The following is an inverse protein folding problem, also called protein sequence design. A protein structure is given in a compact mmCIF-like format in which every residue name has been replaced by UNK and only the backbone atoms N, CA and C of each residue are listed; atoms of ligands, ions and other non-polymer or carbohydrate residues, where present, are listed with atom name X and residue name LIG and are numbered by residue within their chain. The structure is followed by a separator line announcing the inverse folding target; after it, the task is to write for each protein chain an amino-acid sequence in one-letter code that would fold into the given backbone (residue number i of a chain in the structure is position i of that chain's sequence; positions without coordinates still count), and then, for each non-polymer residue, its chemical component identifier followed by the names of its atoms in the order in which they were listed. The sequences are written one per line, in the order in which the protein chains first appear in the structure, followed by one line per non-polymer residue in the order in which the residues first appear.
data_IF_324862190732
#
_entry.id   IF_324862190732
#
_cell.length_a   1.000
_cell.length_b   1.000
_cell.length_c   1.000
_cell.angle_alpha   90.00
_cell.angle_beta   90.00
_cell.angle_gamma   90.00
#
_symmetry.space_group_name_H-M   'P 1'
#
loop_
_entity.id
_entity.type
_entity.pdbx_description
1 polymer ?
#
# COMPACT_ATOMS: atom_id res chain seq x y z
N UNK A 1 -11.05 -12.91 -11.44
CA UNK A 1 -11.21 -11.51 -10.97
C UNK A 1 -10.77 -11.64 -12.51
N UNK A 2 -11.76 -10.05 -13.07
CA UNK A 2 -10.65 -9.88 -14.18
C UNK A 2 -10.73 -8.55 -14.80
N UNK A 3 -9.12 -8.24 -14.37
CA UNK A 3 -8.74 -6.67 -13.82
C UNK A 3 -8.37 -6.45 -15.53
N UNK A 4 -7.33 -8.43 -16.39
CA UNK A 4 -6.89 -7.96 -17.64
C UNK A 4 -8.18 -7.74 -18.81
N UNK A 5 -9.57 -8.64 -18.21
CA UNK A 5 -10.56 -8.45 -18.91
C UNK A 5 -10.94 -6.93 -19.32
N UNK A 6 -10.73 -6.74 -18.40
CA UNK A 6 -11.13 -4.55 -18.34
C UNK A 6 -9.81 -3.98 -19.19
N UNK A 7 -8.81 -4.15 -18.58
CA UNK A 7 -7.75 -3.78 -19.45
C UNK A 7 -7.67 -3.77 -21.14
N UNK A 8 -8.11 -4.80 -21.74
CA UNK A 8 -8.04 -5.36 -22.82
C UNK A 8 -9.45 -4.48 -23.60
N UNK A 9 -10.80 -5.02 -22.75
CA UNK A 9 -11.52 -4.28 -23.17
C UNK A 9 -11.71 -2.88 -23.68
N UNK A 10 -11.60 -2.25 -22.80
CA UNK A 10 -11.61 -0.80 -22.91
C UNK A 10 -9.55 0.07 -23.28
N UNK A 11 -8.84 -0.86 -23.55
CA UNK A 11 -7.81 -0.83 -24.29
C UNK A 11 -7.14 0.22 -23.28
N UNK A 12 -7.26 0.26 -22.27
CA UNK A 12 -6.31 1.05 -21.30
C UNK A 12 -5.16 1.00 -21.43
N UNK A 13 -4.09 2.06 -21.34
CA UNK A 13 -2.63 2.49 -21.61
C UNK A 13 -1.84 2.91 -20.46
N UNK A 14 -2.76 3.35 -19.71
CA UNK A 14 -2.34 3.62 -17.94
C UNK A 14 -1.98 2.39 -17.48
N UNK A 15 -1.06 2.38 -16.45
CA UNK A 15 -0.92 1.58 -15.43
C UNK A 15 -2.08 0.90 -14.61
N UNK A 16 -2.37 -0.64 -14.54
CA UNK A 16 -3.24 -0.89 -14.36
C UNK A 16 -2.52 -1.72 -13.14
N UNK A 17 -2.80 -2.01 -11.55
CA UNK A 17 -2.84 -3.00 -10.20
C UNK A 17 -4.04 -3.20 -9.62
N UNK A 18 -4.12 -4.06 -9.14
CA UNK A 18 -5.32 -4.49 -8.28
C UNK A 18 -4.71 -4.29 -6.93
N UNK A 19 -5.53 -3.81 -5.99
CA UNK A 19 -4.80 -3.48 -4.36
C UNK A 19 -6.27 -3.73 -3.83
N UNK A 20 -6.10 -3.82 -2.37
CA UNK A 20 -7.25 -3.55 -1.91
C UNK A 20 -8.55 -2.47 -1.83
N UNK A 21 -8.45 -1.24 -2.64
CA UNK A 21 -9.14 -0.44 -3.24
C UNK A 21 -9.75 -1.19 -3.87
N UNK A 22 -9.47 -1.49 -4.58
CA UNK A 22 -9.72 -2.16 -6.22
C UNK A 22 -8.61 -2.39 -7.36
N UNK A 23 -9.21 -2.55 -8.40
CA UNK A 23 -8.41 -2.16 -9.82
C UNK A 23 -8.06 -0.66 -9.96
N UNK A 24 -7.15 -0.63 -9.72
CA UNK A 24 -6.75 1.31 -9.77
C UNK A 24 -6.05 0.70 -11.43
N UNK A 25 -6.12 2.26 -12.27
CA UNK A 25 -6.17 2.62 -13.54
C UNK A 25 -5.18 4.21 -12.74
N UNK A 26 -4.22 4.23 -13.51
CA UNK A 26 -3.36 5.47 -13.21
C UNK A 26 -2.14 5.66 -13.93
N UNK A 27 -0.70 6.65 -12.79
CA UNK A 27 0.26 6.38 -13.98
C UNK A 27 1.66 6.28 -12.54
N UNK A 28 2.99 6.38 -12.52
CA UNK A 28 3.68 5.98 -11.78
C UNK A 28 3.96 7.21 -10.59
N UNK A 29 2.91 8.46 -11.08
CA UNK A 29 2.78 9.22 -9.56
C UNK A 29 1.37 9.30 -9.23
N UNK A 30 0.86 8.47 -9.78
CA UNK A 30 -1.06 8.79 -9.34
C UNK A 30 -1.32 6.92 -9.70
N UNK A 31 -1.31 6.54 -8.60
CA UNK A 31 -2.17 4.66 -9.06
C UNK A 31 -3.37 4.45 -8.98
N UNK A 32 -4.27 5.43 -8.21
CA UNK A 32 -5.41 5.46 -8.01
C UNK A 32 -6.18 6.34 -8.65
N UNK A 33 -6.10 6.90 -10.07
CA UNK A 33 -6.45 7.84 -10.53
C UNK A 33 -7.95 7.65 -10.59
N UNK A 34 -8.68 6.22 -11.86
CA UNK A 34 -9.54 5.84 -11.34
C UNK A 34 -9.49 4.24 -10.76
N UNK A 35 -10.65 4.20 -9.87
CA UNK A 35 -10.70 2.89 -9.01
C UNK A 35 -11.97 2.27 -9.38
N UNK A 36 -12.09 0.99 -9.60
CA UNK A 36 -13.39 -0.02 -10.10
C UNK A 36 -13.04 -1.03 -8.71
N UNK A 37 -14.58 -1.01 -8.00
CA UNK A 37 -14.30 -1.71 -7.07
C UNK A 37 -14.31 -3.61 -7.31
N UNK A 38 -14.00 -4.74 -6.51
CA UNK A 38 -13.47 -5.77 -7.19
C UNK A 38 -15.08 -6.62 -6.78
N UNK A 39 -16.19 -6.03 -5.98
CA UNK A 39 -17.21 -6.73 -5.89
C UNK A 39 -18.60 -6.51 -7.05
N UNK A 40 -18.36 -4.83 -7.22
CA UNK A 40 -19.69 -4.82 -8.00
C UNK A 40 -19.00 -4.31 -9.04
N UNK A 41 -17.82 -3.91 -9.64
CA UNK A 41 -17.57 -3.30 -10.95
C UNK A 41 -18.08 -2.44 -11.14
N UNK A 42 -17.62 -1.36 -10.53
CA UNK A 42 -18.38 0.29 -9.70
C UNK A 42 -17.58 1.26 -9.87
N UNK A 43 -17.03 2.40 -10.61
CA UNK A 43 -16.22 3.06 -10.49
C UNK A 43 -16.59 3.84 -8.90
N UNK A 44 -15.84 3.68 -8.16
CA UNK A 44 -15.52 4.23 -7.05
C UNK A 44 -14.49 5.43 -6.20
N UNK A 45 -13.90 5.85 -7.25
CA UNK A 45 -12.91 6.80 -7.27
C UNK A 45 -12.64 7.62 -8.78
N UNK A 46 -13.00 8.87 -8.98
CA UNK A 46 -12.67 9.67 -10.16
C UNK A 46 -11.62 10.57 -9.08
N UNK A 47 -10.19 10.96 -9.91
CA UNK A 47 -9.59 11.58 -8.87
C UNK A 47 -8.88 12.85 -9.75
N UNK A 48 -9.04 14.50 -9.34
CA UNK A 48 -8.67 15.47 -10.68
C UNK A 48 -9.65 15.67 -11.64
N UNK A 49 -11.10 15.26 -11.68
CA UNK A 49 -11.92 15.62 -12.59
C UNK A 49 -12.03 17.50 -12.89
N UNK A 50 -12.21 17.49 -14.21
CA UNK A 50 -12.63 17.01 -15.29
C UNK A 50 -11.39 16.11 -15.78
N UNK A 51 -11.60 14.88 -16.20
CA UNK A 51 -10.65 14.50 -17.18
C UNK A 51 -10.57 15.05 -18.77
N UNK A 52 -9.47 14.92 -19.49
CA UNK A 52 -9.23 14.97 -21.17
C UNK A 52 -8.77 14.14 -21.16
N UNK A 53 -9.07 13.33 -22.62
CA UNK A 53 -8.09 12.36 -23.44
C UNK A 53 -8.43 10.73 -22.78
N UNK A 54 -6.75 10.38 -22.53
CA UNK A 54 -7.32 8.67 -22.40
C UNK A 54 -8.26 8.30 -21.52
N UNK A 55 -7.65 8.95 -20.26
CA UNK A 55 -8.51 8.73 -18.90
C UNK A 55 -10.46 9.46 -19.54
N UNK A 56 -10.53 10.44 -19.76
CA UNK A 56 -11.47 11.16 -20.38
C UNK A 56 -12.67 9.80 -20.76
N UNK A 57 -11.57 9.21 -22.09
CA UNK A 57 -12.73 8.28 -22.77
C UNK A 57 -12.85 7.15 -22.09
N UNK A 58 -11.78 6.85 -21.39
CA UNK A 58 -11.88 5.40 -20.15
C UNK A 58 -13.56 5.28 -19.89
N UNK A 59 -13.31 6.43 -18.66
CA UNK A 59 -14.85 6.94 -18.23
C UNK A 59 -16.03 7.03 -18.91
N UNK A 60 -16.08 7.82 -20.08
CA UNK A 60 -16.98 8.03 -20.64
C UNK A 60 -17.67 6.37 -21.11
N UNK A 61 -16.93 5.25 -21.86
CA UNK A 61 -16.76 3.81 -22.13
C UNK A 61 -17.60 3.19 -21.11
N UNK A 62 -16.98 3.37 -19.99
CA UNK A 62 -17.73 2.52 -18.82
C UNK A 62 -18.96 3.14 -17.82
N UNK A 63 -18.92 4.50 -18.21
CA UNK A 63 -20.63 4.87 -17.77
C UNK A 63 -21.74 5.04 -18.51
N UNK A 64 -21.54 4.82 -19.99
CA UNK A 64 -22.06 4.47 -20.83
C UNK A 64 -22.51 2.97 -21.23
N UNK A 65 -21.93 1.83 -20.46
CA UNK A 65 -22.53 0.62 -20.16
C UNK A 65 -21.64 0.04 -18.73
N UNK A 66 -22.49 0.82 -17.63
CA UNK A 66 -21.46 -0.23 -16.40
C UNK A 66 -22.18 -1.21 -16.40
N UNK A 67 -22.98 -2.01 -16.96
CA UNK A 67 -23.34 -3.50 -17.19
C UNK A 67 -22.17 -4.32 -17.40
N UNK A 68 -21.92 -4.00 -18.19
CA UNK A 68 -20.56 -4.66 -18.97
C UNK A 68 -19.57 -4.38 -18.15
N UNK A 69 -19.27 -3.39 -17.21
CA UNK A 69 -18.02 -3.06 -16.78
C UNK A 69 -17.85 -4.03 -15.77
N UNK A 70 -19.33 -4.31 -15.02
CA UNK A 70 -19.64 -5.19 -13.88
C UNK A 70 -19.41 -7.16 -14.24
N UNK A 71 -19.52 -7.17 -15.68
CA UNK A 71 -19.74 -8.38 -16.33
C UNK A 71 -18.16 -8.28 -16.42
N UNK A 72 -17.21 -7.64 -16.53
CA UNK A 72 -15.54 -8.28 -17.28
C UNK A 72 -15.04 -7.81 -15.74
N UNK A 73 -15.19 -7.06 -14.43
CA UNK A 73 -14.89 -7.62 -13.47
C UNK A 73 -14.85 -8.85 -12.56
N UNK A 74 -16.09 -9.52 -12.92
CA UNK A 74 -16.54 -10.78 -12.38
C UNK A 74 -16.23 -11.97 -13.67
N UNK A 75 -15.75 -11.41 -14.17
CA UNK A 75 -15.08 -12.49 -15.66
C UNK A 75 -13.90 -13.31 -14.51
N UNK A 76 -13.43 -14.38 -15.59
CA UNK A 76 -12.03 -14.69 -14.56
C UNK A 76 -11.19 -14.29 -16.25
N UNK A 77 -9.55 -13.60 -15.57
CA UNK A 77 -9.00 -13.78 -16.58
C UNK A 77 -8.03 -14.70 -17.08
N UNK A 78 -8.10 -14.75 -18.56
CA UNK A 78 -7.45 -15.61 -19.63
C UNK A 78 -6.02 -14.75 -19.93
N UNK A 79 -5.07 -15.76 -19.39
CA UNK A 79 -3.64 -15.30 -19.36
C UNK A 79 -2.93 -16.30 -20.48
N UNK A 80 -1.81 -15.58 -21.38
CA UNK A 80 -1.12 -16.81 -22.64
C UNK A 80 -0.03 -17.61 -21.97
N UNK A 81 0.58 -16.83 -20.78
CA UNK A 81 1.71 -17.31 -20.56
C UNK A 81 1.59 -17.35 -18.59
N UNK A 82 2.18 -18.29 -17.81
CA UNK A 82 2.12 -18.61 -17.07
C UNK A 82 3.63 -18.50 -16.20
N UNK A 83 4.73 -17.42 -16.49
CA UNK A 83 5.72 -17.64 -15.85
C UNK A 83 5.78 -17.06 -14.39
N UNK A 84 6.41 -18.29 -13.22
CA UNK A 84 6.74 -18.01 -12.59
C UNK A 84 7.69 -16.75 -11.62
N UNK A 85 7.30 -16.13 -11.23
CA UNK A 85 8.11 -14.75 -10.61
C UNK A 85 8.05 -14.71 -9.21
N UNK A 86 8.95 -13.85 -8.39
CA UNK A 86 9.08 -14.14 -6.79
C UNK A 86 8.88 -12.91 -6.34
N UNK A 87 7.92 -12.69 -5.20
CA UNK A 87 8.61 -11.45 -4.17
C UNK A 87 8.67 -11.90 -2.71
N UNK A 88 9.13 -10.81 -2.18
CA UNK A 88 8.85 -11.01 -0.73
C UNK A 88 7.97 -10.02 0.48
N UNK A 89 7.18 -10.53 1.21
CA UNK A 89 6.40 -10.07 2.18
C UNK A 89 7.05 -10.45 4.01
N UNK A 90 7.89 -9.34 4.77
CA UNK A 90 8.65 -9.99 5.50
C UNK A 90 9.29 -11.11 5.24
N UNK A 91 9.15 -12.19 5.73
CA UNK A 91 10.10 -13.35 5.77
C UNK A 91 10.10 -14.56 5.14
N UNK A 92 8.34 -14.32 4.23
CA UNK A 92 8.14 -15.39 3.38
C UNK A 92 8.62 -14.65 2.02
N UNK A 93 8.44 -15.79 1.70
CA UNK A 93 9.29 -15.72 -0.30
C UNK A 93 8.05 -16.20 -0.90
N UNK A 94 7.20 -15.53 -2.00
CA UNK A 94 5.88 -15.61 -2.48
C UNK A 94 5.61 -15.89 -3.51
N UNK A 95 5.85 -16.86 -4.52
CA UNK A 95 5.55 -16.71 -5.60
C UNK A 95 4.43 -16.67 -6.27
N UNK A 96 4.76 -15.83 -7.51
CA UNK A 96 3.09 -15.41 -8.38
C UNK A 96 3.55 -15.48 -9.66
N UNK A 97 2.08 -15.67 -10.31
CA UNK A 97 2.81 -15.72 -11.88
C UNK A 97 1.88 -14.84 -12.96
N UNK A 98 2.68 -14.32 -14.08
CA UNK A 98 2.97 -13.30 -14.78
C UNK A 98 3.20 -13.95 -16.54
N UNK A 99 2.63 -12.87 -17.21
CA UNK A 99 2.87 -13.32 -18.43
C UNK A 99 3.90 -12.90 -19.19
N UNK A 100 4.77 -11.84 -18.37
CA UNK A 100 6.23 -11.57 -19.07
C UNK A 100 6.73 -10.94 -17.75
N UNK A 101 7.97 -10.88 -18.10
CA UNK A 101 9.09 -10.15 -16.66
C UNK A 101 9.69 -8.98 -16.72
N UNK A 102 9.67 -8.49 -15.49
CA UNK A 102 10.12 -6.80 -15.41
C UNK A 102 9.16 -5.56 -15.28
N UNK A 103 9.51 -4.65 -15.83
CA UNK A 103 8.54 -3.53 -15.67
C UNK A 103 8.57 -2.96 -17.13
N UNK A 104 7.14 -2.57 -16.96
CA UNK A 104 5.93 -2.38 -16.73
C UNK A 104 5.65 -3.93 -17.19
N UNK A 105 4.54 -4.38 -15.93
CA UNK A 105 4.37 -5.70 -15.58
C UNK A 105 3.66 -6.02 -14.58
N UNK A 106 2.13 -6.86 -14.66
CA UNK A 106 1.32 -7.33 -13.87
C UNK A 106 1.21 -8.46 -13.17
N UNK A 107 1.32 -9.10 -12.50
CA UNK A 107 1.07 -10.61 -11.99
C UNK A 107 -0.37 -10.65 -12.57
N UNK A 108 -0.39 -12.54 -12.29
CA UNK A 108 -1.94 -12.64 -12.45
C UNK A 108 -3.24 -12.10 -11.43
N UNK A 109 -2.59 -12.09 -10.35
CA UNK A 109 -3.40 -11.60 -9.13
C UNK A 109 -3.10 -10.10 -9.14
N UNK A 110 -2.61 -9.59 -9.91
CA UNK A 110 -2.99 -8.09 -9.79
C UNK A 110 -2.12 -7.00 -9.29
N UNK A 111 -0.54 -7.74 -8.65
CA UNK A 111 0.15 -6.83 -8.70
C UNK A 111 1.44 -6.39 -9.40
N UNK A 112 1.67 -5.26 -9.39
CA UNK A 112 2.43 -4.22 -10.05
C UNK A 112 3.74 -4.75 -9.90
N UNK A 113 4.58 -5.40 -11.11
CA UNK A 113 5.88 -5.31 -10.61
C UNK A 113 6.66 -4.31 -10.92
N UNK A 114 7.02 -3.50 -9.70
CA UNK A 114 7.97 -2.72 -9.69
C UNK A 114 9.28 -3.15 -10.14
N UNK A 115 10.30 -1.95 -10.88
CA UNK A 115 12.10 -2.26 -11.06
C UNK A 115 12.28 -2.70 -9.12
N UNK A 116 13.13 -4.51 -9.17
CA UNK A 116 13.80 -4.34 -8.11
C UNK A 116 12.84 -4.79 -6.92
N UNK A 117 11.60 -5.43 -7.06
CA UNK A 117 10.59 -5.80 -6.14
C UNK A 117 10.18 -7.39 -6.90
N UNK A 118 10.37 -7.66 -8.01
CA UNK A 118 10.14 -9.10 -8.44
C UNK A 118 11.49 -10.02 -9.05
N UNK A 119 11.57 -11.30 -9.22
CA UNK A 119 12.54 -11.87 -10.12
C UNK A 119 12.25 -13.19 -10.15
N UNK A 120 12.56 -13.96 -11.06
CA UNK A 120 12.59 -15.09 -11.28
C UNK A 120 13.11 -15.89 -10.58
N UNK A 121 14.43 -15.32 -9.94
CA UNK A 121 15.13 -16.10 -8.93
C UNK A 121 14.57 -16.07 -7.83
N UNK A 122 14.21 -16.87 -6.72
CA UNK A 122 13.96 -16.82 -6.11
C UNK A 122 15.39 -16.29 -4.28
N UNK A 123 16.35 -16.82 -4.94
CA UNK A 123 17.39 -16.72 -4.08
C UNK A 123 18.09 -15.24 -4.12
N UNK A 124 17.67 -14.15 -5.09
CA UNK A 124 18.02 -12.80 -5.33
C UNK A 124 16.83 -12.42 -4.63
N UNK A 125 15.77 -12.89 -4.38
CA UNK A 125 14.66 -12.44 -3.74
C UNK A 125 14.75 -12.15 -2.13
N UNK A 126 15.16 -13.59 -2.09
CA UNK A 126 15.93 -14.34 -0.73
C UNK A 126 16.62 -13.08 0.23
N UNK A 127 17.87 -12.85 -0.99
CA UNK A 127 19.24 -11.72 -0.64
C UNK A 127 18.23 -10.31 -0.24
N UNK A 128 17.28 -10.01 -1.38
CA UNK A 128 16.65 -8.51 -0.87
C UNK A 128 15.77 -8.61 0.64
N UNK A 129 15.39 -9.65 0.56
CA UNK A 129 14.20 -9.85 1.88
C UNK A 129 15.36 -9.72 2.92
N UNK A 130 16.44 -10.56 3.00
CA UNK A 130 17.63 -10.34 4.33
C UNK A 130 18.26 -8.69 4.21
N UNK A 131 18.48 -8.43 3.34
CA UNK A 131 18.72 -7.14 3.59
C UNK A 131 18.28 -5.72 3.96
N UNK A 132 16.85 -5.91 3.69
CA UNK A 132 15.92 -5.35 4.24
C UNK A 132 15.26 -5.70 5.53
N UNK A 133 15.15 -6.60 6.22
CA UNK A 133 15.30 -7.35 7.16
C UNK A 133 16.49 -6.72 7.94
N UNK A 134 17.88 -6.61 7.77
CA UNK A 134 19.20 -6.20 8.47
C UNK A 134 18.75 -4.84 8.27
N UNK A 135 18.01 -3.78 7.51
CA UNK A 135 17.93 -2.56 7.69
C UNK A 135 17.00 -2.35 8.67
N UNK A 136 15.88 -2.86 8.52
CA UNK A 136 14.93 -2.62 9.60
C UNK A 136 15.32 -3.17 11.19
N UNK A 137 16.20 -3.94 11.59
CA UNK A 137 16.41 -4.13 13.05
C UNK A 137 17.72 -3.16 13.33
N UNK A 138 18.15 -2.75 12.20
CA UNK A 138 19.37 -1.67 12.45
C UNK A 138 18.28 -0.15 12.78
N UNK A 139 17.53 0.31 12.26
CA UNK A 139 16.84 1.23 12.21
C UNK A 139 15.98 1.13 13.53
N UNK A 140 15.65 -0.14 14.23
CA UNK A 140 14.54 -0.22 15.37
C UNK A 140 15.54 -0.25 16.39
N UNK A 141 17.17 -0.70 16.35
CA UNK A 141 17.92 -0.48 17.36
C UNK A 141 17.81 0.78 17.70
N UNK A 142 18.32 1.61 16.47
CA UNK A 142 18.39 3.21 16.75
C UNK A 142 17.21 3.98 17.60
N UNK A 143 16.00 3.89 16.93
CA UNK A 143 14.47 4.10 17.15
C UNK A 143 14.36 3.65 19.25
N UNK A 144 14.95 2.47 19.42
CA UNK A 144 14.76 2.00 20.65
C UNK A 144 15.51 2.42 21.80
N UNK A 145 16.95 2.91 21.13
CA UNK A 145 17.69 4.27 22.11
C UNK A 145 17.35 5.25 22.02
N UNK A 146 16.67 5.87 20.91
CA UNK A 146 16.01 7.08 21.16
C UNK A 146 14.96 6.92 22.18
N UNK A 147 14.05 6.28 21.81
CA UNK A 147 12.94 6.26 22.97
C UNK A 147 13.07 5.73 24.38
N UNK A 148 14.28 5.15 24.64
CA UNK A 148 14.35 4.93 26.11
C UNK A 148 15.32 6.31 26.41
N UNK A 149 16.15 7.08 25.84
CA UNK A 149 16.30 8.61 26.33
C UNK A 149 15.09 9.38 26.30
N UNK A 150 14.35 9.41 25.42
CA UNK A 150 13.20 10.39 25.61
C UNK A 150 12.32 9.54 26.99
N UNK A 151 12.36 8.37 27.62
CA UNK A 151 11.72 8.31 28.48
C UNK A 151 12.34 8.49 30.17
N UNK A 152 13.45 8.96 29.25
CA UNK A 152 14.58 8.82 30.74
C UNK A 152 14.08 10.49 30.95
N UNK A 153 14.31 10.98 30.18
CA UNK A 153 13.91 12.49 30.50
C UNK A 153 12.19 13.02 30.59
N UNK A 154 11.48 11.90 30.41
CA UNK A 154 10.03 12.48 30.70
C UNK A 154 9.63 11.94 32.16
N UNK A 155 10.62 10.89 32.64
CA UNK A 155 10.33 10.33 34.34
C UNK A 155 10.96 11.07 34.59
N UNK A 156 12.04 12.11 34.45
CA UNK A 156 12.92 13.21 35.06
C UNK A 156 11.87 14.24 35.55
N UNK A 157 11.05 14.86 33.97
CA UNK A 157 10.61 15.77 34.45
C UNK A 157 9.09 15.43 34.92
N UNK A 158 8.48 14.27 34.91
CA UNK A 158 7.39 13.59 35.59
C UNK A 158 7.83 13.93 37.32
N UNK A 159 8.71 13.32 37.91
CA UNK A 159 9.29 13.24 38.93
C UNK A 159 9.69 14.82 39.74
N UNK A 160 10.41 15.62 38.85
CA UNK A 160 10.13 17.36 39.66
C UNK A 160 8.70 17.58 39.73
N UNK A 161 7.70 17.15 39.02
CA UNK A 161 6.61 17.86 39.11
C UNK A 161 5.91 17.06 40.37
N UNK A 162 6.07 15.67 40.53
CA UNK A 162 5.36 14.94 42.17
C UNK A 162 6.21 16.06 43.22
N UNK A 163 7.19 16.05 43.13
CA UNK A 163 8.30 17.07 44.42
C UNK A 163 7.51 18.08 44.19
N UNK A 164 7.56 18.67 43.33
CA UNK A 164 6.39 20.34 43.38
C UNK A 164 5.01 20.27 43.45
N UNK A 165 4.39 19.36 43.48
CA UNK A 165 2.83 18.91 43.74
C UNK A 165 3.30 18.55 45.33
N UNK A 166 4.69 17.51 46.16
CA UNK A 166 4.50 17.41 47.10
C UNK A 166 4.44 18.65 47.99
N UNK A 167 5.21 19.22 47.86
CA UNK A 167 5.82 20.68 48.84
C UNK A 167 4.56 21.47 48.54
N UNK A 168 3.82 21.24 47.53
CA UNK A 168 2.57 22.80 47.42
C UNK A 168 1.53 21.88 48.28
N UNK A 169 1.39 20.44 48.48
CA UNK A 169 0.32 20.06 49.17
C UNK A 169 0.53 20.22 50.93
N UNK A 170 1.91 19.83 50.98
CA UNK A 170 2.42 19.53 52.23
C UNK A 170 2.59 21.09 52.84
N UNK A 171 3.07 21.98 52.11
CA UNK A 171 3.41 23.27 52.84
C UNK A 171 2.20 24.20 52.50
N UNK A 172 1.11 23.09 52.38
CA UNK A 172 -0.28 24.11 52.57
C UNK A 172 -1.15 23.79 54.03
N UNK A 173 -0.49 24.44 55.10
CA UNK A 173 -1.18 24.83 56.48
C UNK A 173 -2.53 25.57 55.62
N UNK A 174 -3.72 24.59 56.40
CA UNK A 174 -5.20 25.82 55.87
C UNK A 174 -5.03 26.66 56.97
N UNK A 175 -4.86 27.95 56.92
CA UNK A 175 -5.49 28.98 57.86
C UNK A 175 -6.73 29.21 58.36
N UNK A 176 -6.55 28.15 59.96
CA UNK A 176 -7.76 28.12 60.72
C UNK A 176 -7.81 27.01 61.08
N UNK A 177 -7.21 27.43 62.69
CA UNK A 177 -7.91 26.62 64.10
C UNK A 177 -6.64 26.92 64.85
N UNK A 178 -6.41 28.37 65.16
CA UNK A 178 -6.48 28.44 66.95
C UNK A 178 -6.88 29.69 67.30
#
# INVERSE_FOLDING_TARGET
MGWKAVLDHYRIEHDVQVTSQGICIGSPYIHDIIVISLDRGEIVRRWGEPHSGKLGRYLQEMDADPSKLAELVAADDVFERSIPVYTYEGADIIEKQCEALGWPNVTHDGCMQFENTFSPDPGLVRTWAIDNAKAGVRWMREAVEDAEKALAEKRERLARREDDLSRLVDGFIPAGEV
#
